data_IF_919398790338
#
_entry.id   IF_919398790338
#
_cell.length_a   1.000
_cell.length_b   1.000
_cell.length_c   1.000
_cell.angle_alpha   90.00
_cell.angle_beta   90.00
_cell.angle_gamma   90.00
#
_symmetry.space_group_name_H-M   'P 1'
#
loop_
_entity.id
_entity.type
_entity.pdbx_description
1 polymer ?
#
# COMPACT_ATOMS: atom_id res chain seq x y z
N UNK A 1 -25.19 -2.66 -17.51
CA UNK A 1 -23.84 -3.43 -17.12
C UNK A 1 -24.48 -3.24 -15.54
N UNK A 2 -24.93 -2.58 -14.75
CA UNK A 2 -25.47 -1.89 -13.70
C UNK A 2 -26.32 -3.40 -13.01
N UNK A 3 -27.20 -3.87 -14.15
CA UNK A 3 -27.96 -5.25 -13.33
C UNK A 3 -27.24 -6.40 -12.73
N UNK A 4 -26.20 -7.02 -13.63
CA UNK A 4 -25.25 -7.67 -13.56
C UNK A 4 -24.35 -7.58 -12.40
N UNK A 5 -24.29 -6.12 -12.08
CA UNK A 5 -23.10 -5.61 -10.48
C UNK A 5 -24.21 -5.73 -9.07
N UNK A 6 -25.69 -5.19 -9.68
CA UNK A 6 -26.60 -5.78 -8.62
C UNK A 6 -27.19 -7.36 -8.23
N UNK A 7 -26.91 -7.73 -9.28
CA UNK A 7 -27.29 -9.48 -9.00
C UNK A 7 -25.89 -9.86 -8.48
N UNK A 8 -24.90 -9.62 -8.86
CA UNK A 8 -23.84 -10.10 -7.70
C UNK A 8 -23.83 -9.76 -6.56
N UNK A 9 -24.39 -8.63 -6.06
CA UNK A 9 -24.18 -8.31 -4.92
C UNK A 9 -25.55 -8.82 -4.07
N UNK A 10 -26.55 -9.10 -4.47
CA UNK A 10 -27.40 -10.17 -3.89
C UNK A 10 -26.82 -11.16 -3.75
N UNK A 11 -26.05 -12.24 -5.01
CA UNK A 11 -25.97 -13.50 -4.47
C UNK A 11 -25.20 -13.51 -3.06
N UNK A 12 -24.06 -12.37 -3.35
CA UNK A 12 -22.58 -12.37 -2.33
C UNK A 12 -23.71 -12.41 -0.85
N UNK A 13 -24.77 -11.38 -0.77
CA UNK A 13 -25.59 -11.36 0.22
C UNK A 13 -26.34 -12.15 0.74
N UNK A 14 -26.81 -12.94 -0.46
CA UNK A 14 -27.33 -14.27 0.16
C UNK A 14 -26.37 -15.58 0.67
N UNK A 15 -25.37 -15.50 -0.06
CA UNK A 15 -24.62 -16.42 0.09
C UNK A 15 -23.48 -16.30 1.42
N UNK A 16 -23.33 -14.74 2.01
CA UNK A 16 -23.06 -14.55 3.77
C UNK A 16 -24.13 -15.06 4.44
N UNK A 17 -25.55 -15.04 3.99
CA UNK A 17 -26.37 -15.41 5.06
C UNK A 17 -26.87 -16.45 4.90
N UNK A 18 -26.46 -17.63 4.35
CA UNK A 18 -26.44 -19.41 4.32
C UNK A 18 -25.66 -19.53 4.61
N UNK A 19 -23.95 -19.11 4.76
CA UNK A 19 -23.21 -19.61 5.60
C UNK A 19 -23.91 -19.10 6.69
N UNK A 20 -23.81 -17.65 7.53
CA UNK A 20 -24.13 -17.75 8.92
C UNK A 20 -25.21 -18.93 9.03
N UNK A 21 -26.29 -18.85 8.94
CA UNK A 21 -27.50 -19.97 9.67
C UNK A 21 -27.19 -21.57 9.89
N UNK A 22 -25.89 -21.81 8.35
CA UNK A 22 -25.32 -23.19 8.84
C UNK A 22 -23.96 -22.97 9.75
N UNK A 23 -23.08 -22.07 9.93
CA UNK A 23 -23.02 -22.01 11.29
C UNK A 23 -23.48 -21.72 12.79
N UNK A 24 -24.35 -21.31 12.53
CA UNK A 24 -25.27 -21.31 13.69
C UNK A 24 -26.14 -22.56 14.02
N UNK A 25 -26.65 -23.15 12.79
CA UNK A 25 -27.64 -24.76 12.98
C UNK A 25 -26.58 -24.90 13.78
N UNK A 26 -25.07 -25.22 13.12
CA UNK A 26 -23.80 -26.27 13.54
C UNK A 26 -23.28 -26.09 15.15
N UNK A 27 -23.70 -24.58 15.63
CA UNK A 27 -23.45 -24.34 16.97
C UNK A 27 -24.55 -24.87 17.67
N UNK A 28 -25.67 -24.11 17.22
CA UNK A 28 -26.81 -25.12 18.20
C UNK A 28 -26.52 -26.48 18.57
N UNK A 29 -26.44 -27.44 17.49
CA UNK A 29 -25.99 -28.88 17.72
C UNK A 29 -25.06 -29.08 18.36
N UNK A 30 -23.77 -28.68 18.79
CA UNK A 30 -22.54 -28.86 19.10
C UNK A 30 -22.43 -28.06 20.72
N UNK A 31 -23.62 -26.94 20.83
CA UNK A 31 -24.25 -26.53 22.16
C UNK A 31 -24.16 -27.47 23.09
N UNK A 32 -25.67 -28.55 22.43
CA UNK A 32 -26.33 -29.28 23.19
C UNK A 32 -25.52 -30.34 23.97
N UNK A 33 -24.63 -30.91 22.51
CA UNK A 33 -23.42 -31.89 23.30
C UNK A 33 -22.31 -31.05 24.59
N UNK A 34 -21.57 -29.54 24.39
CA UNK A 34 -20.82 -29.48 24.97
C UNK A 34 -21.27 -27.71 25.28
N UNK A 35 -21.57 -27.45 26.69
CA UNK A 35 -21.36 -25.98 26.28
C UNK A 35 -20.52 -25.20 26.17
N UNK A 36 -19.21 -25.82 26.46
CA UNK A 36 -18.25 -24.61 26.09
C UNK A 36 -18.28 -24.47 24.59
N UNK A 37 -18.94 -24.72 23.66
CA UNK A 37 -18.87 -24.54 22.40
C UNK A 37 -19.43 -23.02 22.39
N UNK A 38 -20.57 -22.77 22.90
CA UNK A 38 -20.82 -21.36 23.10
C UNK A 38 -19.91 -20.17 23.62
N UNK A 39 -19.16 -20.52 24.33
CA UNK A 39 -18.06 -19.52 24.49
C UNK A 39 -17.19 -19.50 23.13
N UNK A 40 -17.02 -20.41 22.72
CA UNK A 40 -15.82 -20.59 20.89
C UNK A 40 -16.70 -19.63 20.13
N UNK A 41 -18.00 -20.00 19.89
CA UNK A 41 -18.92 -19.31 18.93
C UNK A 41 -18.93 -17.40 19.16
N UNK A 42 -19.62 -17.85 20.60
CA UNK A 42 -19.46 -15.83 20.72
C UNK A 42 -17.66 -15.40 20.63
N UNK A 43 -16.84 -16.10 21.34
CA UNK A 43 -15.63 -15.89 20.68
C UNK A 43 -14.94 -15.16 19.42
N UNK A 44 -15.67 -15.87 18.47
CA UNK A 44 -15.05 -15.98 17.20
C UNK A 44 -16.02 -15.36 16.18
N UNK A 45 -17.75 -14.54 17.08
CA UNK A 45 -18.08 -13.77 16.28
C UNK A 45 -18.61 -12.64 16.88
N UNK A 46 -17.82 -12.71 18.38
CA UNK A 46 -17.84 -10.99 18.87
C UNK A 46 -16.40 -9.87 18.37
N UNK A 47 -15.12 -11.12 18.00
CA UNK A 47 -14.22 -10.59 17.71
C UNK A 47 -14.78 -9.79 16.19
N UNK A 48 -15.13 -8.56 16.72
CA UNK A 48 -15.77 -6.99 15.77
C UNK A 48 -14.15 -7.35 14.55
N UNK A 49 -14.13 -7.30 12.95
CA UNK A 49 -13.02 -7.67 12.39
C UNK A 49 -12.79 -5.98 12.69
N UNK A 50 -12.05 -5.61 13.40
CA UNK A 50 -11.40 -3.79 13.53
C UNK A 50 -10.46 -3.96 12.57
N UNK A 51 -10.30 -4.46 11.31
CA UNK A 51 -9.54 -4.44 10.13
C UNK A 51 -9.89 -3.42 9.63
N UNK A 52 -10.75 -2.51 10.40
CA UNK A 52 -10.40 -0.87 9.84
C UNK A 52 -9.69 -1.01 11.74
N UNK A 53 -8.62 -0.66 11.97
CA UNK A 53 -8.25 -0.92 12.64
C UNK A 53 -8.50 0.93 13.38
N UNK A 54 -8.82 1.07 14.90
CA UNK A 54 -9.12 2.29 15.39
C UNK A 54 -8.22 3.29 14.83
N UNK A 55 -8.86 4.20 14.42
CA UNK A 55 -7.63 5.81 13.89
C UNK A 55 -7.28 6.08 15.36
N UNK A 56 -5.48 6.47 15.07
CA UNK A 56 -5.28 7.09 15.76
C UNK A 56 -4.27 8.21 15.80
N UNK A 57 -4.85 8.76 16.81
CA UNK A 57 -4.28 10.94 16.65
C UNK A 57 -2.59 10.49 16.89
N UNK A 58 -1.89 11.58 16.54
CA UNK A 58 -0.26 12.26 16.49
C UNK A 58 -0.06 11.64 17.95
N UNK A 59 -0.62 11.42 18.70
CA UNK A 59 -0.24 11.28 20.25
C UNK A 59 -0.64 9.93 20.38
N UNK A 60 -1.23 9.15 19.68
CA UNK A 60 -1.30 7.37 19.92
C UNK A 60 -2.47 7.26 20.57
N UNK A 61 -3.37 8.17 20.95
CA UNK A 61 -4.43 7.87 21.26
C UNK A 61 -5.73 7.43 20.17
N UNK A 62 -6.62 6.61 20.66
CA UNK A 62 -7.76 6.02 19.76
C UNK A 62 -8.87 7.28 19.33
N UNK A 63 -8.55 7.68 18.04
CA UNK A 63 -9.77 8.36 17.56
C UNK A 63 -10.88 7.82 17.25
N UNK A 64 -12.34 7.92 18.35
CA UNK A 64 -13.53 7.78 18.02
C UNK A 64 -14.17 8.64 16.95
N UNK A 65 -13.96 10.22 17.05
CA UNK A 65 -14.93 10.89 16.22
C UNK A 65 -14.44 10.95 15.03
N UNK A 66 -15.26 10.55 14.02
CA UNK A 66 -14.97 11.11 11.94
C UNK A 66 -14.53 12.29 11.90
N UNK A 67 -15.25 13.80 13.22
CA UNK A 67 -14.40 15.05 12.56
C UNK A 67 -12.96 15.22 13.41
N UNK A 68 -12.40 14.31 14.53
CA UNK A 68 -11.13 14.46 14.65
C UNK A 68 -10.17 13.85 13.47
N UNK A 69 -10.81 13.57 12.46
CA UNK A 69 -9.41 13.03 11.08
C UNK A 69 -10.01 13.89 10.26
N UNK A 70 -10.33 15.50 10.85
CA UNK A 70 -10.24 16.39 9.89
C UNK A 70 -8.87 16.61 9.13
N UNK A 71 -8.26 17.13 7.97
CA UNK A 71 -7.37 17.53 7.84
C UNK A 71 -7.11 19.02 8.49
N UNK A 72 -5.61 18.70 8.88
CA UNK A 72 -5.36 19.81 9.74
C UNK A 72 -4.75 21.14 9.05
N UNK A 73 -4.30 22.23 8.60
CA UNK A 73 -3.77 23.06 7.83
C UNK A 73 -2.30 23.32 9.14
N UNK A 74 -1.09 23.22 8.10
CA UNK A 74 0.04 23.83 8.85
C UNK A 74 0.61 25.13 7.58
N UNK A 75 1.41 25.52 8.04
CA UNK A 75 1.68 27.13 7.34
C UNK A 75 3.46 26.90 7.72
N UNK A 76 4.35 26.66 6.61
CA UNK A 76 5.70 25.97 6.78
C UNK A 76 6.17 27.81 6.02
N UNK A 77 7.03 28.74 6.65
CA UNK A 77 8.11 30.08 6.08
C UNK A 77 8.63 29.67 4.54
N UNK A 78 9.03 28.74 4.74
CA UNK A 78 9.66 28.23 2.90
C UNK A 78 8.88 27.26 1.79
N UNK A 79 7.99 26.64 2.85
CA UNK A 79 7.33 25.76 1.59
C UNK A 79 5.83 25.77 1.38
N UNK A 80 5.32 27.46 1.93
CA UNK A 80 3.90 27.50 2.46
C UNK A 80 2.93 27.31 2.83
N UNK A 81 1.41 26.62 2.55
CA UNK A 81 0.32 25.83 3.21
C UNK A 81 0.76 24.27 3.21
N UNK A 82 0.82 23.66 3.97
CA UNK A 82 0.57 22.04 3.70
C UNK A 82 -0.43 21.88 4.55
N UNK A 83 -1.08 20.53 4.03
CA UNK A 83 -2.00 19.60 4.75
C UNK A 83 -0.69 18.62 5.61
N UNK A 84 -1.43 18.59 7.38
CA UNK A 84 -1.19 17.53 7.82
C UNK A 84 -1.60 16.04 7.34
N UNK A 85 -0.85 15.16 7.18
CA UNK A 85 -0.96 13.93 7.24
C UNK A 85 -1.34 12.94 8.33
N UNK A 86 -2.10 12.74 8.78
CA UNK A 86 -2.25 11.83 10.12
C UNK A 86 -1.78 10.70 10.22
N UNK A 87 -0.78 10.51 10.87
CA UNK A 87 -0.35 9.03 11.79
C UNK A 87 -0.94 7.99 11.56
N UNK A 88 -0.48 6.94 10.95
CA UNK A 88 -0.78 5.78 10.99
C UNK A 88 -0.34 4.61 11.58
N UNK A 89 -0.79 3.99 12.01
CA UNK A 89 -0.14 2.52 12.68
C UNK A 89 0.74 1.36 11.68
N UNK A 90 2.02 2.30 11.60
CA UNK A 90 2.79 1.06 10.87
C UNK A 90 2.98 -0.20 10.84
N UNK A 91 2.44 -0.48 12.54
CA UNK A 91 2.15 -1.97 12.44
C UNK A 91 1.44 -2.84 12.57
N UNK A 92 0.26 -2.14 11.71
CA UNK A 92 -0.86 -2.62 10.99
C UNK A 92 -0.66 -3.73 10.24
N UNK A 93 -1.97 -4.37 10.24
CA UNK A 93 -1.76 -5.49 9.16
C UNK A 93 -1.75 -4.37 7.52
N UNK A 94 -0.46 -4.67 6.77
CA UNK A 94 -0.17 -4.79 5.25
C UNK A 94 -1.48 -4.30 4.58
N UNK A 95 -2.44 -5.48 4.30
CA UNK A 95 -3.70 -4.81 3.86
C UNK A 95 -4.80 -3.38 4.57
N UNK A 96 -4.58 -3.40 6.12
CA UNK A 96 -4.88 -1.93 6.47
C UNK A 96 -4.26 -0.86 6.17
N UNK A 97 -3.01 -0.95 5.86
CA UNK A 97 -2.21 0.19 5.91
C UNK A 97 -2.22 0.50 4.31
N UNK A 98 -2.26 -0.27 3.37
CA UNK A 98 -3.01 -0.24 1.98
C UNK A 98 -4.14 0.38 1.75
N UNK A 99 -5.14 0.07 2.67
CA UNK A 99 -6.67 0.87 2.20
C UNK A 99 -6.66 2.11 2.80
N UNK A 100 -5.59 2.02 3.92
CA UNK A 100 -5.66 3.66 4.71
C UNK A 100 -4.89 4.73 3.20
N UNK A 101 -3.99 4.08 2.70
CA UNK A 101 -2.80 4.70 1.39
C UNK A 101 -3.11 5.11 0.45
N UNK A 102 -4.38 4.48 0.27
CA UNK A 102 -5.18 4.46 -0.93
C UNK A 102 -6.73 5.52 -0.41
N UNK A 103 -6.83 5.60 0.80
CA UNK A 103 -7.95 6.74 1.00
C UNK A 103 -8.04 8.14 0.81
N UNK A 104 -9.16 8.49 0.31
CA UNK A 104 -9.00 10.35 0.18
C UNK A 104 -8.44 11.28 1.00
N UNK A 105 -8.49 10.88 2.27
CA UNK A 105 -8.20 11.71 3.68
C UNK A 105 -6.72 11.55 3.87
N UNK A 106 -6.28 10.09 2.95
CA UNK A 106 -4.70 10.33 2.98
C UNK A 106 -4.43 10.88 1.70
N UNK A 107 -4.83 10.48 0.01
CA UNK A 107 -4.74 10.87 -1.14
C UNK A 107 -4.32 11.97 -1.30
N UNK A 108 -5.36 13.37 -1.06
CA UNK A 108 -5.74 14.49 -1.07
C UNK A 108 -4.91 15.66 -0.77
N UNK A 109 -4.26 14.80 0.81
CA UNK A 109 -3.27 15.84 1.48
C UNK A 109 -2.09 15.63 0.70
N UNK A 110 -1.60 14.27 0.52
CA UNK A 110 -0.59 13.85 -0.05
C UNK A 110 0.08 14.54 -1.38
N UNK A 111 -1.04 15.12 -2.28
CA UNK A 111 -1.84 15.71 -3.53
C UNK A 111 -1.58 17.14 -3.60
N UNK A 112 -1.89 17.16 -2.30
CA UNK A 112 -2.08 18.95 -2.10
C UNK A 112 -0.42 19.04 -2.05
N UNK A 113 0.22 18.45 -0.82
CA UNK A 113 1.36 18.96 -0.52
C UNK A 113 2.74 18.96 -1.51
N UNK A 114 2.07 17.74 -2.75
CA UNK A 114 2.87 17.89 -3.81
C UNK A 114 2.74 19.16 -4.68
N UNK A 115 1.81 19.80 -4.87
CA UNK A 115 1.90 20.95 -5.72
C UNK A 115 2.75 21.88 -5.39
N UNK A 116 3.39 22.55 -6.45
CA UNK A 116 4.27 24.21 -5.73
C UNK A 116 3.90 25.09 -5.14
N UNK A 117 3.86 26.19 -4.55
CA UNK A 117 3.57 26.93 -3.66
C UNK A 117 2.82 27.98 -3.82
N UNK A 118 3.02 28.49 -5.09
CA UNK A 118 2.13 29.31 -5.67
C UNK A 118 0.87 28.97 -5.91
N UNK A 119 0.64 27.48 -6.30
CA UNK A 119 -0.54 27.10 -6.36
C UNK A 119 -1.53 26.84 -5.05
N UNK A 120 -0.70 26.40 -3.87
CA UNK A 120 -1.17 25.85 -2.62
C UNK A 120 -1.33 27.26 -2.06
N UNK A 121 -0.62 28.84 -1.95
CA UNK A 121 -0.62 29.68 -1.47
C UNK A 121 -1.23 30.47 -2.05
N UNK A 122 -2.14 30.45 -2.97
CA UNK A 122 -2.89 31.73 -3.48
C UNK A 122 -4.18 31.39 -2.75
N UNK A 123 -4.42 32.88 -2.47
CA UNK A 123 -5.97 33.26 -2.07
C UNK A 123 -6.79 32.97 -3.32
N UNK A 124 -7.91 32.39 -2.97
CA UNK A 124 -9.04 32.20 -4.25
C UNK A 124 -10.17 32.22 -3.23
N UNK A 125 -11.00 33.32 -3.57
CA UNK A 125 -12.06 33.77 -2.77
C UNK A 125 -13.07 32.55 -3.14
N UNK A 126 -13.25 31.49 -4.29
CA UNK A 126 -13.94 30.76 -4.94
C UNK A 126 -13.09 29.50 -5.18
N UNK A 127 -14.02 27.67 -5.14
CA UNK A 127 -13.43 26.56 -5.64
C UNK A 127 -12.55 26.48 -7.16
N UNK A 128 -13.69 27.47 -7.83
CA UNK A 128 -13.44 27.62 -9.05
C UNK A 128 -12.61 28.17 -9.92
N UNK A 129 -12.34 28.91 -9.00
CA UNK A 129 -10.68 30.00 -9.15
C UNK A 129 -9.19 29.04 -8.76
N UNK A 130 -9.61 28.36 -7.73
CA UNK A 130 -8.58 27.75 -7.41
C UNK A 130 -8.20 25.94 -8.62
N UNK A 131 -9.44 25.65 -9.17
CA UNK A 131 -9.54 24.75 -9.98
C UNK A 131 -8.77 25.44 -11.32
N UNK A 132 -9.37 26.69 -11.58
CA UNK A 132 -8.66 27.22 -13.20
C UNK A 132 -7.11 27.46 -12.58
N UNK A 133 -6.62 27.99 -11.48
CA UNK A 133 -5.34 27.99 -11.18
C UNK A 133 -4.52 26.29 -11.20
N UNK A 134 -5.21 25.22 -10.98
CA UNK A 134 -4.52 23.77 -10.51
C UNK A 134 -4.72 23.25 -12.36
N UNK A 135 -5.43 23.58 -12.96
CA UNK A 135 -6.08 23.57 -14.10
C UNK A 135 -4.70 24.03 -15.01
N UNK A 136 -4.35 25.03 -14.74
CA UNK A 136 -3.25 25.62 -16.06
C UNK A 136 -1.74 25.44 -15.53
N UNK A 137 -1.80 24.74 -14.20
CA UNK A 137 -0.76 24.38 -13.69
C UNK A 137 -0.13 22.72 -14.30
N UNK A 138 -1.45 21.52 -14.50
CA UNK A 138 -1.46 20.62 -14.94
C UNK A 138 -1.60 20.36 -16.40
N UNK A 139 -1.33 21.73 -17.08
CA UNK A 139 -1.02 21.59 -18.23
C UNK A 139 0.30 20.92 -19.02
N UNK A 140 1.12 21.41 -17.73
CA UNK A 140 2.48 21.36 -17.79
C UNK A 140 2.98 20.00 -17.17
N UNK A 141 2.17 19.28 -17.00
CA UNK A 141 2.73 18.32 -16.02
C UNK A 141 2.18 17.22 -17.46
N UNK A 142 3.71 16.21 -17.80
CA UNK A 142 3.39 15.89 -18.82
C UNK A 142 2.03 14.14 -18.37
N UNK A 143 1.50 13.94 -19.10
CA UNK A 143 0.79 12.70 -19.13
C UNK A 143 1.81 11.76 -20.26
N UNK A 144 1.88 10.09 -19.35
CA UNK A 144 2.87 9.41 -19.61
C UNK A 144 2.13 8.18 -19.65
N UNK A 145 0.98 8.34 -20.06
CA UNK A 145 0.40 6.02 -19.60
C UNK A 145 1.44 5.23 -19.88
N UNK A 146 1.37 4.59 -18.99
CA UNK A 146 2.10 2.96 -19.03
C UNK A 146 1.84 2.19 -20.17
N UNK A 147 2.34 2.96 -20.73
CA UNK A 147 2.06 1.63 -22.68
C UNK A 147 2.99 0.45 -22.56
N UNK A 148 2.71 -0.83 -22.90
CA UNK A 148 3.59 -1.96 -23.24
C UNK A 148 4.93 -1.22 -24.04
N UNK A 149 6.09 -1.85 -23.27
CA UNK A 149 7.02 -1.91 -24.07
C UNK A 149 7.75 0.06 -24.71
N UNK A 150 7.25 0.94 -23.78
CA UNK A 150 7.67 2.27 -23.98
C UNK A 150 8.01 2.38 -22.38
N UNK A 151 9.55 3.19 -22.49
CA UNK A 151 10.04 3.74 -21.23
C UNK A 151 9.60 4.78 -20.58
N UNK A 152 9.46 4.65 -19.49
CA UNK A 152 8.24 5.71 -19.07
C UNK A 152 9.69 6.31 -18.09
N UNK A 153 9.24 7.74 -18.00
CA UNK A 153 10.48 8.65 -17.58
C UNK A 153 10.22 8.07 -15.75
N UNK A 154 8.90 8.57 -15.43
CA UNK A 154 9.00 8.90 -13.90
C UNK A 154 8.13 7.01 -13.43
N UNK A 155 8.24 6.92 -12.14
CA UNK A 155 8.04 5.63 -11.85
C UNK A 155 6.51 5.00 -11.78
N UNK A 156 5.80 6.16 -11.75
CA UNK A 156 4.29 6.12 -11.82
C UNK A 156 3.38 7.24 -12.95
N UNK A 157 2.25 7.10 -13.43
CA UNK A 157 1.62 8.63 -13.55
C UNK A 157 0.74 9.17 -12.72
N UNK A 158 1.34 8.90 -10.90
CA UNK A 158 0.81 9.99 -10.26
C UNK A 158 1.31 11.41 -10.25
N UNK A 159 0.94 12.00 -10.06
CA UNK A 159 1.41 13.61 -10.10
C UNK A 159 2.75 14.05 -9.01
N UNK A 160 2.36 13.28 -7.79
CA UNK A 160 3.63 13.63 -6.74
C UNK A 160 4.98 12.96 -7.87
N UNK A 161 4.98 11.56 -8.30
CA UNK A 161 5.95 10.62 -8.99
C UNK A 161 6.51 12.09 -9.88
N UNK A 162 5.18 12.18 -11.07
CA UNK A 162 5.64 13.20 -12.34
C UNK A 162 6.15 14.61 -11.56
N UNK A 163 5.91 14.84 -10.87
CA UNK A 163 6.61 16.23 -9.99
C UNK A 163 8.13 15.70 -9.48
N UNK A 164 8.20 14.74 -8.60
CA UNK A 164 9.41 14.27 -8.04
C UNK A 164 10.73 14.51 -9.40
N UNK A 165 10.00 13.81 -10.42
CA UNK A 165 11.07 13.77 -11.61
C UNK A 165 11.50 15.38 -11.95
N UNK A 166 10.55 16.61 -12.29
CA UNK A 166 10.24 16.87 -12.89
C UNK A 166 11.23 18.17 -11.82
N UNK A 167 11.44 17.90 -10.61
CA UNK A 167 12.23 18.63 -9.82
C UNK A 167 13.72 18.18 -9.90
N UNK A 168 14.10 16.54 -10.09
CA UNK A 168 15.28 15.83 -10.49
C UNK A 168 16.33 16.63 -11.76
N UNK A 169 15.52 16.66 -12.76
CA UNK A 169 15.41 17.80 -14.03
C UNK A 169 15.88 19.21 -14.11
N UNK A 170 15.47 19.93 -12.87
CA UNK A 170 15.79 21.40 -12.74
C UNK A 170 14.86 22.26 -13.63
N UNK A 171 14.17 21.19 -14.11
CA UNK A 171 13.02 22.13 -14.61
C UNK A 171 11.25 22.29 -14.08
N UNK A 172 11.68 22.67 -12.69
CA UNK A 172 10.51 22.61 -12.03
C UNK A 172 9.80 24.46 -11.34
N UNK A 173 8.98 25.04 -12.33
CA UNK A 173 8.76 26.26 -11.83
C UNK A 173 8.22 25.96 -10.49
N UNK A 174 8.86 26.80 -9.25
CA UNK A 174 8.57 26.92 -8.11
C UNK A 174 7.81 28.45 -8.34
N UNK A 175 8.80 29.29 -9.50
CA UNK A 175 8.31 30.31 -9.61
C UNK A 175 6.60 30.39 -10.15
N UNK A 176 5.62 31.26 -10.35
CA UNK A 176 4.17 31.61 -11.12
C UNK A 176 5.18 31.77 -12.23
N UNK A 177 4.41 31.27 -13.34
CA UNK A 177 4.94 31.12 -14.67
C UNK A 177 4.68 33.13 -14.92
N UNK A 178 5.69 33.28 -15.66
CA UNK A 178 5.70 34.89 -15.91
C UNK A 178 4.97 35.23 -16.54
N UNK A 179 3.44 34.89 -16.73
CA UNK A 179 2.56 35.10 -17.40
C UNK A 179 2.29 36.78 -17.41
N UNK A 180 3.36 37.38 -17.95
CA UNK A 180 2.93 38.55 -18.16
C UNK A 180 1.76 39.63 -17.68
N UNK A 181 2.50 40.58 -17.36
CA UNK A 181 2.04 41.83 -16.36
C UNK A 181 0.13 42.64 -16.91
N UNK A 182 -0.67 41.92 -17.68
CA UNK A 182 -1.25 42.27 -18.29
C UNK A 182 -2.73 41.55 -18.16
N UNK A 183 -3.59 41.46 -17.27
CA UNK A 183 -4.84 40.89 -17.03
C UNK A 183 -5.29 41.07 -18.81
N UNK A 184 -5.98 40.41 -19.32
CA UNK A 184 -6.90 40.72 -20.79
C UNK A 184 -7.66 41.25 -20.09
N UNK A 185 -8.10 42.39 -19.89
CA UNK A 185 -9.78 42.61 -19.40
C UNK A 185 -10.84 41.86 -20.21
N UNK A 186 -11.28 40.71 -19.98
CA UNK A 186 -12.66 39.96 -20.13
C UNK A 186 -13.23 41.03 -20.24
N UNK A 187 -13.46 42.03 -21.11
CA UNK A 187 -14.20 42.75 -21.83
C UNK A 187 -15.35 42.05 -22.23
N UNK A 188 -16.30 41.28 -21.58
CA UNK A 188 -17.68 40.80 -22.64
C UNK A 188 -18.08 41.55 -23.79
N UNK A 189 -17.71 42.39 -24.04
CA UNK A 189 -18.59 43.07 -25.23
C UNK A 189 -17.49 42.69 -26.98
N UNK A 190 -18.82 42.25 -27.86
CA UNK A 190 -18.06 42.05 -29.08
C UNK A 190 -18.61 40.47 -29.99
N UNK A 191 -20.01 40.83 -30.43
CA UNK A 191 -20.25 41.06 -31.68
C UNK A 191 -19.40 40.48 -32.82
N UNK A 192 -20.39 39.65 -33.43
CA UNK A 192 -19.88 38.74 -34.39
C UNK A 192 -18.84 40.40 -35.62
N UNK A 193 -17.89 40.39 -36.05
CA UNK A 193 -17.62 40.58 -37.27
C UNK A 193 -16.64 39.81 -37.94
N UNK A 194 -17.52 39.43 -39.63
CA UNK A 194 -15.86 38.56 -40.23
C UNK A 194 -14.83 39.59 -40.61
N UNK A 195 -13.96 38.97 -40.58
CA UNK A 195 -12.97 39.51 -42.32
C UNK A 195 -11.41 38.84 -42.15
N UNK A 196 -11.53 37.48 -42.84
CA UNK A 196 -10.48 37.42 -43.58
C UNK A 196 -9.21 38.00 -43.47
N UNK A 197 -8.38 36.77 -43.65
CA UNK A 197 -6.85 36.48 -44.02
C UNK A 197 -5.41 36.70 -43.44
N UNK A 198 -4.35 35.67 -43.89
CA UNK A 198 -3.49 35.28 -42.58
C UNK A 198 -2.30 36.19 -43.70
N UNK A 199 -1.29 36.17 -42.52
CA UNK A 199 0.16 36.45 -42.69
C UNK A 199 0.76 35.32 -42.08
N UNK A 200 1.38 34.48 -43.37
CA UNK A 200 2.59 33.51 -43.53
C UNK A 200 3.66 34.54 -42.41
N UNK A 201 4.69 33.61 -41.77
CA UNK A 201 6.15 34.22 -41.16
C UNK A 201 6.93 32.67 -41.33
N UNK A 202 7.93 32.86 -41.71
CA UNK A 202 8.91 32.00 -41.67
C UNK A 202 9.42 31.95 -40.54
N UNK A 203 10.23 30.98 -40.01
CA UNK A 203 10.87 30.69 -39.09
C UNK A 203 12.13 29.94 -39.36
N UNK A 204 13.62 30.76 -39.63
CA UNK A 204 14.70 30.98 -39.01
C UNK A 204 15.39 30.03 -38.40
N UNK A 205 15.70 29.04 -38.25
CA UNK A 205 16.44 27.79 -37.32
C UNK A 205 17.51 28.49 -37.36
N UNK A 206 18.50 29.18 -35.96
CA UNK A 206 19.59 28.76 -35.89
C UNK A 206 19.89 27.69 -34.98
N UNK A 207 21.33 27.29 -35.04
CA UNK A 207 21.65 26.36 -34.27
C UNK A 207 22.54 26.81 -33.69
N UNK A 208 22.12 26.27 -31.97
CA UNK A 208 22.60 26.96 -30.84
C UNK A 208 23.62 25.18 -30.47
N UNK A 209 24.91 25.51 -30.26
CA UNK A 209 26.13 24.49 -30.07
C UNK A 209 26.01 24.58 -28.55
N UNK A 210 26.29 22.65 -28.85
CA UNK A 210 26.10 22.03 -27.56
C UNK A 210 27.51 22.38 -26.90
N UNK A 211 27.79 22.76 -25.82
CA UNK A 211 28.89 22.72 -24.90
C UNK A 211 28.82 21.06 -24.09
N UNK A 212 29.14 20.50 -24.72
CA UNK A 212 29.46 19.54 -23.25
C UNK A 212 30.18 19.12 -22.06
N UNK A 213 29.21 18.94 -21.10
CA UNK A 213 30.38 19.04 -19.58
C UNK A 213 30.66 17.85 -19.53
N UNK A 214 31.54 17.85 -18.89
CA UNK A 214 32.30 16.08 -18.34
C UNK A 214 31.60 15.87 -17.70
N UNK A 215 30.57 14.33 -17.92
CA UNK A 215 30.26 13.69 -16.86
C UNK A 215 31.44 13.31 -15.65
N UNK A 216 30.85 13.15 -13.95
CA UNK A 216 31.17 12.61 -13.13
C UNK A 216 31.06 11.21 -13.13
N UNK A 217 32.05 10.37 -13.20
CA UNK A 217 32.00 8.69 -12.95
C UNK A 217 31.35 8.50 -11.39
N UNK A 218 30.20 7.69 -11.88
CA UNK A 218 30.45 7.13 -10.04
C UNK A 218 30.26 5.91 -10.30
N UNK A 219 31.05 5.91 -9.12
CA UNK A 219 31.85 3.88 -8.85
C UNK A 219 30.94 3.26 -8.79
N UNK A 220 30.40 2.01 -9.77
CA UNK A 220 29.46 1.38 -10.67
C UNK A 220 30.04 -0.27 -9.21
N UNK A 221 29.46 -0.46 -8.47
CA UNK A 221 29.32 -1.62 -7.48
C UNK A 221 29.01 -2.80 -8.09
N UNK A 222 30.18 -3.49 -8.55
CA UNK A 222 30.39 -4.94 -9.50
C UNK A 222 29.02 -5.76 -8.50
N UNK A 223 28.10 -6.66 -9.52
CA UNK A 223 27.11 -7.66 -9.73
C UNK A 223 28.17 -8.53 -10.26
N UNK A 224 28.79 -9.74 -9.53
CA UNK A 224 29.43 -11.06 -10.10
C UNK A 224 28.25 -11.62 -9.95
N UNK A 225 27.74 -11.82 -11.54
CA UNK A 225 27.00 -13.47 -11.93
C UNK A 225 28.35 -14.29 -12.31
N UNK A 226 27.67 -15.25 -11.01
CA UNK A 226 28.26 -16.47 -11.41
C UNK A 226 27.60 -17.28 -11.91
N UNK A 227 27.99 -17.90 -13.14
CA UNK A 227 27.91 -18.81 -14.41
C UNK A 227 27.26 -19.68 -13.37
N UNK A 228 26.25 -20.96 -13.67
CA UNK A 228 26.02 -22.38 -13.40
C UNK A 228 25.82 -23.29 -14.59
N UNK A 229 27.29 -24.17 -14.25
CA UNK A 229 27.92 -25.20 -15.45
C UNK A 229 26.96 -26.04 -14.96
N UNK A 230 26.20 -26.34 -15.91
CA UNK A 230 25.49 -27.80 -16.29
C UNK A 230 26.26 -29.04 -15.83
N UNK A 231 26.47 -29.70 -15.14
CA UNK A 231 27.01 -31.07 -14.51
C UNK A 231 26.04 -31.99 -14.87
N UNK A 232 25.91 -33.57 -15.57
CA UNK A 232 25.04 -34.20 -15.05
C UNK A 232 26.09 -35.35 -15.14
N UNK A 233 25.78 -35.86 -13.61
CA UNK A 233 25.89 -36.89 -12.86
C UNK A 233 24.80 -37.92 -12.60
N UNK A 234 25.05 -39.12 -13.26
CA UNK A 234 24.07 -40.00 -13.53
C UNK A 234 25.00 -41.49 -12.45
N UNK A 235 24.65 -41.40 -11.46
CA UNK A 235 24.88 -42.57 -10.29
C UNK A 235 23.21 -43.18 -9.61
N UNK A 236 23.70 -44.19 -9.47
CA UNK A 236 22.79 -45.40 -9.36
C UNK A 236 22.49 -45.73 -7.69
N UNK A 237 21.33 -46.26 -7.30
CA UNK A 237 20.12 -46.22 -6.56
C UNK A 237 21.30 -47.35 -5.44
N UNK A 238 21.31 -46.96 -4.04
CA UNK A 238 21.50 -48.02 -3.11
C UNK A 238 20.58 -47.68 -1.87
N UNK A 239 19.62 -48.18 -1.90
CA UNK A 239 18.42 -48.56 -0.43
C UNK A 239 19.48 -48.89 1.06
N UNK A 240 19.93 -47.91 1.66
CA UNK A 240 19.82 -48.08 3.28
C UNK A 240 18.92 -47.51 4.24
N UNK A 241 18.18 -48.38 4.79
CA UNK A 241 17.29 -47.69 5.74
C UNK A 241 18.02 -47.30 6.60
N UNK A 242 18.13 -45.63 6.67
CA UNK A 242 18.70 -44.69 8.23
C UNK A 242 17.31 -44.17 9.17
N UNK A 243 17.41 -44.50 10.12
CA UNK A 243 16.00 -43.72 11.30
C UNK A 243 16.29 -42.68 11.50
N UNK A 244 15.34 -41.92 11.32
CA UNK A 244 15.47 -40.24 11.58
C UNK A 244 16.06 -39.46 13.18
N UNK A 245 16.86 -39.46 13.87
CA UNK A 245 16.74 -39.43 15.15
C UNK A 245 16.91 -37.85 14.81
N UNK A 246 15.41 -37.28 15.98
CA UNK A 246 15.23 -35.80 15.85
C UNK A 246 16.00 -34.82 16.78
N UNK A 247 17.08 -34.18 16.16
CA UNK A 247 17.33 -33.52 17.23
C UNK A 247 16.72 -31.62 16.85
N UNK A 248 16.15 -31.32 18.20
CA UNK A 248 16.08 -30.22 18.10
C UNK A 248 17.14 -29.01 18.11
N UNK A 249 17.23 -27.93 17.51
CA UNK A 249 18.21 -26.83 17.99
C UNK A 249 17.60 -25.72 16.88
N UNK A 250 17.55 -24.96 17.34
CA UNK A 250 17.93 -23.39 16.66
C UNK A 250 17.00 -22.98 15.67
N UNK A 251 15.86 -22.49 15.39
CA UNK A 251 15.80 -21.05 15.07
C UNK A 251 16.40 -19.57 14.36
N UNK A 252 16.99 -20.16 13.21
CA UNK A 252 17.71 -19.50 12.02
C UNK A 252 16.94 -19.33 10.80
N UNK A 253 16.58 -18.37 10.05
CA UNK A 253 15.64 -18.26 9.06
C UNK A 253 16.29 -18.47 7.68
N UNK A 254 15.74 -19.39 6.71
CA UNK A 254 16.49 -19.45 5.52
C UNK A 254 15.04 -19.26 4.52
N UNK A 255 14.81 -18.80 3.63
CA UNK A 255 13.98 -19.05 2.33
C UNK A 255 13.64 -20.24 1.53
N UNK A 256 12.18 -20.24 2.15
CA UNK A 256 11.83 -22.14 1.47
C UNK A 256 11.33 -21.46 -0.35
N UNK A 257 12.48 -22.13 -0.79
CA UNK A 257 12.10 -22.85 -2.09
C UNK A 257 10.43 -23.58 -2.16
N UNK A 258 9.39 -23.63 -2.71
CA UNK A 258 8.22 -24.96 -2.52
C UNK A 258 8.56 -25.34 -3.79
N UNK A 259 9.14 -26.30 -3.85
CA UNK A 259 8.78 -27.42 -4.74
C UNK A 259 7.59 -28.92 -4.56
N UNK A 260 6.56 -28.57 -5.07
CA UNK A 260 5.08 -29.55 -5.24
C UNK A 260 5.75 -30.39 -5.52
N UNK A 261 5.56 -31.91 -4.52
CA UNK A 261 5.63 -32.97 -5.36
C UNK A 261 4.65 -33.84 -4.90
N UNK A 262 3.49 -33.93 -5.79
CA UNK A 262 2.21 -35.19 -5.61
C UNK A 262 2.27 -36.25 -5.32
N UNK A 263 2.30 -36.79 -4.62
CA UNK A 263 2.60 -38.34 -4.31
C UNK A 263 1.06 -39.02 -3.71
N UNK A 264 0.42 -39.33 -5.13
CA UNK A 264 -0.79 -40.24 -4.67
C UNK A 264 -0.63 -41.55 -4.45
N UNK A 265 -0.83 -42.06 -2.77
CA UNK A 265 -0.80 -42.86 -2.30
C UNK A 265 -1.96 -43.82 -2.40
N UNK A 266 -3.01 -44.64 -2.53
CA UNK A 266 -4.07 -45.55 -2.63
C UNK A 266 -4.46 -46.11 -1.12
N UNK A 267 -5.62 -45.64 -0.92
CA UNK A 267 -6.13 -45.90 0.21
C UNK A 267 -5.73 -47.59 0.47
N UNK A 268 -5.67 -48.00 1.63
CA UNK A 268 -6.05 -49.23 2.26
C UNK A 268 -6.53 -49.22 4.26
N UNK A 269 -7.51 -49.17 4.41
CA UNK A 269 -8.58 -49.32 5.45
C UNK A 269 -7.74 -50.31 5.46
N UNK A 270 -7.56 -50.37 7.43
CA UNK A 270 -7.33 -51.08 8.90
C UNK A 270 -7.47 -50.92 9.90
N UNK A 271 -8.96 -51.27 10.37
CA UNK A 271 -9.01 -50.56 11.70
C UNK A 271 -8.08 -50.37 12.77
N UNK A 272 -7.64 -49.73 14.11
CA UNK A 272 -7.31 -49.83 15.20
C UNK A 272 -7.54 -48.43 16.16
N UNK A 273 -8.32 -48.95 17.00
CA UNK A 273 -8.46 -47.51 17.97
C UNK A 273 -7.47 -47.39 18.96
N UNK A 274 -7.08 -46.05 18.97
CA UNK A 274 -5.91 -45.68 20.23
C UNK A 274 -6.48 -45.25 21.76
N UNK A 275 -6.06 -46.42 23.01
CA UNK A 275 -5.97 -46.56 23.86
C UNK A 275 -5.66 -45.00 24.75
N UNK A 276 -6.14 -44.01 25.24
CA UNK A 276 -5.20 -43.05 25.95
C UNK A 276 -5.07 -43.49 27.22
N UNK A 277 -3.29 -43.32 27.19
CA UNK A 277 -2.79 -43.31 27.90
C UNK A 277 -2.48 -41.67 28.58
N UNK A 278 -2.80 -41.73 29.79
CA UNK A 278 -2.44 -39.96 30.24
C UNK A 278 -0.93 -40.16 31.01
N UNK A 279 -0.44 -39.21 30.80
CA UNK A 279 0.86 -39.55 31.65
C UNK A 279 0.83 -37.90 32.37
N UNK A 280 0.81 -37.81 33.46
CA UNK A 280 0.39 -37.09 33.98
C UNK A 280 2.05 -36.07 34.53
N UNK A 281 2.10 -35.40 34.33
CA UNK A 281 3.16 -34.09 34.68
C UNK A 281 3.26 -33.44 35.94
N UNK A 282 4.01 -34.15 37.23
CA UNK A 282 4.32 -33.04 38.33
C UNK A 282 5.28 -31.81 38.59
N UNK A 283 4.32 -30.82 38.69
CA UNK A 283 5.90 -29.18 38.61
C UNK A 283 6.36 -29.51 40.09
N UNK A 284 7.24 -29.50 40.19
CA UNK A 284 8.29 -29.11 41.69
C UNK A 284 8.54 -27.80 41.70
N UNK A 285 8.00 -26.59 42.89
CA UNK A 285 8.32 -25.95 42.63
C UNK A 285 9.49 -25.77 43.96
N UNK A 286 10.80 -25.53 44.08
CA UNK A 286 11.70 -25.83 44.79
C UNK A 286 11.77 -24.01 45.13
N UNK A 287 11.13 -23.89 46.52
CA UNK A 287 11.66 -22.58 47.33
C UNK A 287 12.43 -22.23 48.06
N UNK A 288 13.67 -22.37 48.14
CA UNK A 288 14.74 -21.98 49.07
C UNK A 288 14.48 -21.06 50.04
N UNK A 289 14.30 -20.43 50.88
CA UNK A 289 14.58 -19.94 52.52
C UNK A 289 15.37 -19.79 53.26
N UNK A 290 16.05 -19.24 53.02
CA UNK A 290 17.36 -18.91 54.05
C UNK A 290 17.12 -18.33 55.16
N UNK A 291 17.20 -18.29 56.90
CA UNK A 291 16.79 -17.74 57.75
C UNK A 291 18.13 -17.68 58.11
N UNK A 292 18.26 -16.36 58.56
CA UNK A 292 19.62 -16.18 59.25
C UNK A 292 19.12 -15.68 60.93
N UNK A 293 19.83 -16.06 61.85
CA UNK A 293 19.47 -15.81 63.07
C UNK A 293 20.17 -14.63 63.65
N UNK A 294 19.25 -14.07 64.71
CA UNK A 294 19.59 -12.84 65.42
C UNK A 294 19.30 -13.26 66.92
N UNK A 295 20.28 -12.89 67.74
CA UNK A 295 20.65 -13.32 69.01
C UNK A 295 19.75 -12.59 70.14
#
# INVERSE_FOLDING_TARGET
MQDKVERLEEQLRKSHRCERARDETHAVGAIQTNYKYFFKYVKKRGTVNAAVGPLVNTDGEVINNPLQISIKEKTNKRRGKLCELGNYNKRAPTRVVTQRMTSISYRGPTLFNALPRYVRDKECSSVDQFKRVLDRFLTNVPDQPKIPHYSIRALSNSIPDQLALMRADGNFLDSPPHDTLYPVPFTGEGLLQDTTNPPTKEVTTEARNLMEKPRRTVAGRKCTHNNKTLVTVTTEARNLMEKPRRTVAGRKCTHNNKTLVTVTTEARNLMEKPRRTVVGRKCTHNKQTLVTPSV
#
